data_IF_515982129188
#
_entry.id   IF_515982129188
#
_cell.length_a   1.000
_cell.length_b   1.000
_cell.length_c   1.000
_cell.angle_alpha   90.00
_cell.angle_beta   90.00
_cell.angle_gamma   90.00
#
_symmetry.space_group_name_H-M   'P 1'
#
loop_
_entity.id
_entity.type
_entity.pdbx_description
1 polymer ?
#
# COMPACT_ATOMS: atom_id res chain seq x y z
N UNK A 1 18.09 -18.06 -1.12
CA UNK A 1 16.89 -18.41 -0.28
C UNK A 1 17.16 -20.10 0.43
N UNK A 2 16.63 -20.31 1.32
CA UNK A 2 16.30 -22.14 1.27
C UNK A 2 14.63 -22.72 1.14
N UNK A 3 13.69 -21.33 0.92
CA UNK A 3 13.04 -21.32 -0.02
C UNK A 3 12.50 -22.10 -1.33
N UNK A 4 13.95 -22.26 -1.66
CA UNK A 4 13.77 -23.44 -3.28
C UNK A 4 14.37 -24.66 -2.98
N UNK A 5 14.75 -25.40 -1.71
CA UNK A 5 15.16 -26.73 -1.20
C UNK A 5 14.00 -27.32 -1.60
N UNK A 6 14.23 -28.47 -2.03
CA UNK A 6 13.22 -29.75 -1.81
C UNK A 6 12.73 -30.04 -0.55
N UNK A 7 13.84 -29.64 0.32
CA UNK A 7 12.82 -29.82 2.11
C UNK A 7 12.36 -29.13 2.41
N UNK A 8 12.28 -27.80 1.90
CA UNK A 8 11.84 -26.72 2.50
C UNK A 8 10.20 -26.77 2.92
N UNK A 9 9.45 -27.19 2.46
CA UNK A 9 8.12 -27.99 2.32
C UNK A 9 8.27 -28.61 3.82
N UNK A 10 8.98 -29.39 3.50
CA UNK A 10 8.90 -30.32 4.84
C UNK A 10 9.45 -30.19 6.56
N UNK A 11 10.56 -28.48 6.77
CA UNK A 11 11.20 -27.91 7.54
C UNK A 11 9.36 -26.60 7.57
N UNK A 12 9.32 -26.46 6.68
CA UNK A 12 7.99 -25.05 7.04
C UNK A 12 6.89 -25.93 8.06
N UNK A 13 7.02 -27.25 7.41
CA UNK A 13 5.30 -27.91 8.41
C UNK A 13 5.44 -28.14 9.14
N UNK A 14 6.78 -28.81 9.80
CA UNK A 14 7.35 -29.10 11.45
C UNK A 14 7.59 -27.75 11.95
N UNK A 15 8.04 -26.87 11.36
CA UNK A 15 8.03 -25.48 12.12
C UNK A 15 6.45 -24.93 12.61
N UNK A 16 5.85 -25.13 11.66
CA UNK A 16 4.47 -24.84 11.95
C UNK A 16 3.54 -25.28 12.77
N UNK A 17 3.80 -26.91 12.85
CA UNK A 17 3.19 -27.84 14.17
C UNK A 17 3.93 -27.66 15.40
N UNK A 18 5.49 -27.30 15.26
CA UNK A 18 5.92 -27.49 16.17
C UNK A 18 6.01 -25.65 17.24
N UNK A 19 5.49 -24.57 16.60
CA UNK A 19 5.60 -23.64 16.92
C UNK A 19 4.48 -23.09 18.08
N UNK A 20 4.61 -22.45 19.35
CA UNK A 20 4.25 -22.19 20.40
C UNK A 20 2.70 -21.52 20.04
N UNK A 21 2.66 -20.55 19.10
CA UNK A 21 2.20 -19.49 18.48
C UNK A 21 2.56 -19.20 17.18
N UNK A 22 1.46 -18.55 16.05
CA UNK A 22 1.67 -18.06 15.02
C UNK A 22 1.34 -17.21 14.77
N UNK A 23 1.82 -15.99 14.12
CA UNK A 23 1.58 -14.55 13.64
C UNK A 23 0.96 -14.29 12.81
N UNK A 24 0.03 -14.09 12.09
CA UNK A 24 -0.46 -13.83 10.46
C UNK A 24 -1.27 -12.34 10.50
N UNK A 25 -1.44 -11.76 9.49
CA UNK A 25 -1.56 -10.20 9.00
C UNK A 25 -3.38 -10.49 9.00
N UNK A 26 -4.07 -11.28 8.45
CA UNK A 26 -5.41 -11.37 8.17
C UNK A 26 -6.25 -12.65 8.46
N UNK A 27 -7.52 -13.13 8.48
CA UNK A 27 -8.21 -14.23 8.47
C UNK A 27 -8.14 -15.13 7.53
N UNK A 28 -7.82 -14.77 6.34
CA UNK A 28 -7.43 -15.79 4.86
C UNK A 28 -5.83 -16.15 5.12
N UNK A 29 -5.47 -15.89 6.06
CA UNK A 29 -3.61 -16.71 6.44
C UNK A 29 -4.26 -17.08 7.83
N UNK A 30 -4.52 -16.91 8.60
CA UNK A 30 -5.06 -17.83 9.62
C UNK A 30 -5.94 -18.78 9.45
N UNK A 31 -7.00 -18.86 8.46
CA UNK A 31 -7.42 -20.14 8.38
C UNK A 31 -6.98 -20.79 7.79
N UNK A 32 -6.22 -20.74 6.51
CA UNK A 32 -5.10 -21.29 5.65
C UNK A 32 -3.61 -22.29 6.61
N UNK A 33 -3.84 -21.37 7.69
CA UNK A 33 -2.94 -22.52 8.77
C UNK A 33 -3.39 -22.85 9.85
N UNK A 34 -4.51 -22.91 10.23
CA UNK A 34 -4.76 -23.21 11.47
C UNK A 34 -5.45 -24.89 11.54
N UNK A 35 -5.23 -26.16 10.12
CA UNK A 35 -5.27 -27.23 9.77
C UNK A 35 -3.80 -27.37 10.89
N UNK A 36 -2.74 -26.69 10.25
CA UNK A 36 -1.05 -27.37 11.23
C UNK A 36 -0.69 -26.61 12.41
N UNK A 37 -1.51 -25.97 12.93
CA UNK A 37 -1.06 -24.96 14.19
C UNK A 37 -2.65 -24.74 15.02
N UNK A 38 -3.75 -24.92 15.97
CA UNK A 38 -4.67 -24.36 16.29
C UNK A 38 -4.29 -23.00 17.24
N UNK A 39 -2.98 -22.77 17.42
CA UNK A 39 -2.73 -21.28 18.28
C UNK A 39 -2.25 -19.99 16.83
N UNK A 40 -2.99 -19.31 16.38
CA UNK A 40 -2.85 -18.77 15.05
C UNK A 40 -3.32 -17.31 15.66
N UNK A 41 -2.98 -16.28 15.54
CA UNK A 41 -3.18 -15.21 16.23
C UNK A 41 -2.72 -13.87 15.45
N UNK A 42 -3.70 -13.01 15.01
CA UNK A 42 -4.15 -12.15 14.06
C UNK A 42 -3.37 -10.78 14.80
N UNK A 43 -2.09 -10.23 13.90
CA UNK A 43 -1.46 -9.22 14.27
C UNK A 43 -1.13 -8.10 13.03
N UNK A 44 -1.98 -7.08 13.47
CA UNK A 44 -1.72 -5.89 11.80
C UNK A 44 -0.27 -5.19 11.88
N UNK A 45 0.69 -5.30 11.56
CA UNK A 45 1.55 -4.36 11.37
C UNK A 45 1.26 -3.11 12.15
N UNK A 46 2.27 -2.49 12.13
CA UNK A 46 2.25 -0.85 12.68
C UNK A 46 2.98 -0.52 11.85
N UNK A 47 2.70 1.10 11.96
CA UNK A 47 3.45 2.20 11.00
C UNK A 47 3.69 3.24 12.37
N UNK A 48 4.68 3.64 11.88
CA UNK A 48 5.31 5.13 12.48
C UNK A 48 4.44 6.00 12.49
N UNK A 49 3.41 6.76 13.09
CA UNK A 49 3.19 7.76 12.00
C UNK A 49 3.28 9.06 12.71
N UNK A 50 4.88 9.38 13.51
CA UNK A 50 5.65 10.61 13.80
C UNK A 50 6.35 10.61 12.51
N UNK A 51 6.48 9.79 11.98
CA UNK A 51 7.36 10.03 10.71
C UNK A 51 6.56 9.37 9.30
N UNK A 52 5.31 8.84 9.01
CA UNK A 52 4.59 8.97 8.15
C UNK A 52 3.52 9.94 8.57
N UNK A 53 3.55 11.23 8.54
CA UNK A 53 2.99 12.44 8.70
C UNK A 53 2.28 13.02 7.88
N UNK A 54 1.14 14.39 7.69
CA UNK A 54 1.09 15.27 6.81
C UNK A 54 2.28 16.31 6.61
N UNK A 55 2.41 16.52 5.76
CA UNK A 55 3.49 17.66 5.14
C UNK A 55 2.56 19.05 5.95
N UNK A 56 3.58 19.95 6.75
CA UNK A 56 3.31 21.38 7.79
C UNK A 56 2.96 22.20 6.87
N UNK A 57 3.95 21.71 5.62
CA UNK A 57 3.97 23.32 4.21
C UNK A 57 2.84 23.46 4.19
N UNK A 58 2.28 24.65 3.78
CA UNK A 58 1.48 25.18 3.59
C UNK A 58 1.27 24.56 1.86
N UNK A 59 0.93 23.68 0.68
CA UNK A 59 0.73 23.10 -0.28
C UNK A 59 0.71 24.26 -0.86
N UNK A 60 1.53 25.11 -1.62
CA UNK A 60 1.37 26.07 -2.79
C UNK A 60 1.01 25.26 -3.67
N UNK A 61 0.33 26.14 -4.56
CA UNK A 61 -0.53 25.55 -5.62
C UNK A 61 0.01 24.80 -7.13
N UNK A 62 0.01 23.53 -7.06
CA UNK A 62 1.11 22.86 -7.58
C UNK A 62 0.44 22.50 -9.09
N UNK A 63 1.82 23.16 -9.97
CA UNK A 63 1.09 22.90 -11.59
C UNK A 63 0.52 21.77 -11.62
N UNK A 64 1.08 20.18 -11.23
CA UNK A 64 0.53 19.09 -11.33
C UNK A 64 0.27 18.39 -10.03
N UNK A 65 -0.65 17.16 -10.09
CA UNK A 65 -1.24 16.49 -9.02
C UNK A 65 -0.26 15.58 -9.55
N UNK A 66 0.19 14.59 -8.22
CA UNK A 66 0.88 13.31 -8.15
C UNK A 66 0.46 12.38 -8.00
N UNK A 67 0.29 11.23 -8.62
CA UNK A 67 -0.37 9.99 -8.16
C UNK A 67 0.84 9.36 -7.52
N UNK A 68 1.07 8.34 -6.29
CA UNK A 68 2.44 7.66 -5.80
C UNK A 68 2.00 5.88 -5.90
N UNK A 69 3.32 5.32 -6.52
CA UNK A 69 3.05 4.19 -6.48
C UNK A 69 4.60 3.68 -5.57
N UNK A 70 4.51 3.32 -4.39
CA UNK A 70 5.37 3.04 -3.55
C UNK A 70 5.46 1.36 -3.61
N UNK A 71 7.19 1.20 -3.23
CA UNK A 71 7.24 -0.19 -2.95
C UNK A 71 8.03 -0.71 -4.41
N UNK A 72 8.01 -2.42 -3.99
CA UNK A 72 8.61 -3.10 -5.13
C UNK A 72 8.16 -3.02 -6.65
N UNK A 73 8.10 -1.72 -7.10
CA UNK A 73 7.16 -1.82 -8.04
C UNK A 73 7.23 -3.04 -9.17
N UNK A 74 8.30 -3.26 -10.05
CA UNK A 74 8.87 -4.40 -10.22
C UNK A 74 8.18 -5.39 -10.40
N UNK A 75 7.87 -5.69 -9.38
CA UNK A 75 7.14 -7.02 -9.03
C UNK A 75 5.97 -7.32 -9.34
N UNK A 76 6.11 -8.16 -10.86
CA UNK A 76 4.87 -8.28 -11.27
C UNK A 76 3.06 -8.16 -10.35
N UNK A 77 3.11 -9.00 -9.01
CA UNK A 77 2.15 -8.70 -8.01
C UNK A 77 2.04 -7.80 -7.75
N UNK A 78 3.00 -6.53 -8.07
CA UNK A 78 2.28 -5.41 -7.51
C UNK A 78 1.62 -4.42 -8.21
N UNK A 79 1.11 -4.57 -9.31
CA UNK A 79 0.02 -4.60 -10.20
C UNK A 79 0.50 -3.13 -10.98
N UNK A 80 1.73 -2.55 -11.21
CA UNK A 80 2.29 -1.39 -12.24
C UNK A 80 2.10 -0.89 -13.33
N UNK A 81 1.50 -2.66 -13.96
CA UNK A 81 1.18 -2.37 -15.41
C UNK A 81 -0.40 -1.85 -15.25
N UNK A 82 -1.08 -2.50 -14.67
CA UNK A 82 -2.60 -1.64 -14.40
C UNK A 82 -2.96 -0.30 -14.21
N UNK A 83 -1.90 0.12 -13.23
CA UNK A 83 -1.82 1.78 -12.92
C UNK A 83 -0.82 2.39 -14.64
N UNK A 84 -0.33 1.70 -14.96
CA UNK A 84 0.79 2.32 -16.16
C UNK A 84 -0.79 2.41 -17.22
N UNK A 85 -1.64 1.56 -17.24
CA UNK A 85 -2.79 1.33 -18.41
C UNK A 85 -3.77 2.99 -17.93
N UNK A 86 -3.87 2.59 -16.58
CA UNK A 86 -5.17 3.72 -16.10
C UNK A 86 -4.36 5.21 -16.33
N UNK A 87 -3.36 5.74 -16.37
CA UNK A 87 -2.26 6.56 -15.93
C UNK A 87 -2.12 7.04 -17.52
N UNK A 88 -1.72 5.90 -18.57
CA UNK A 88 -1.83 6.63 -20.11
C UNK A 88 -3.17 6.68 -20.50
N UNK A 89 -4.05 6.67 -19.80
CA UNK A 89 -5.38 6.63 -20.28
C UNK A 89 -5.73 7.84 -20.24
N UNK A 90 -5.46 8.68 -18.67
CA UNK A 90 -5.77 9.67 -18.50
C UNK A 90 -5.04 10.88 -19.00
N UNK A 91 -4.02 10.81 -19.55
CA UNK A 91 -2.78 11.43 -20.14
C UNK A 91 -3.62 11.87 -21.22
N UNK A 92 -4.13 11.25 -21.70
CA UNK A 92 -5.36 11.45 -23.31
C UNK A 92 -6.42 12.63 -22.59
N UNK A 93 -6.84 12.39 -21.75
CA UNK A 93 -7.76 13.97 -20.88
C UNK A 93 -6.91 15.15 -20.37
N UNK A 94 -5.67 15.13 -19.81
CA UNK A 94 -5.28 16.35 -19.04
C UNK A 94 -4.04 15.57 -19.13
N UNK A 95 -2.94 16.76 -18.78
CA UNK A 95 -1.72 17.00 -19.22
C UNK A 95 -1.04 17.23 -17.66
N UNK A 96 -2.15 17.85 -16.69
CA UNK A 96 -1.48 18.50 -15.13
C UNK A 96 -1.41 17.24 -14.22
N UNK A 97 -0.82 15.88 -14.99
CA UNK A 97 -0.94 14.78 -13.79
C UNK A 97 0.69 14.48 -13.68
N UNK A 98 1.17 13.92 -13.06
CA UNK A 98 2.51 12.97 -12.52
C UNK A 98 2.26 11.33 -12.29
N UNK A 99 2.81 11.03 -12.60
CA UNK A 99 3.01 9.41 -11.84
C UNK A 99 4.48 9.40 -11.36
N UNK A 100 4.67 9.18 -10.20
CA UNK A 100 5.51 9.05 -9.24
C UNK A 100 5.43 7.41 -9.10
N UNK A 101 6.64 6.51 -9.40
CA UNK A 101 6.64 4.88 -8.77
C UNK A 101 8.13 5.29 -8.69
N UNK A 102 8.18 4.00 -6.95
CA UNK A 102 9.55 3.92 -6.36
C UNK A 102 9.58 2.47 -6.80
N UNK A 103 10.74 1.99 -7.36
CA UNK A 103 10.79 0.58 -7.76
C UNK A 103 12.18 -0.05 -6.99
N UNK A 104 12.21 -1.24 -7.16
CA UNK A 104 13.30 -1.99 -6.42
C UNK A 104 14.59 -2.04 -7.21
N UNK A 105 15.52 -2.90 -7.52
CA UNK A 105 16.96 -3.33 -8.18
C UNK A 105 16.26 -3.53 -9.79
N UNK A 106 15.55 -4.26 -9.93
CA UNK A 106 14.80 -4.39 -11.92
C UNK A 106 14.10 -3.00 -11.71
N UNK A 107 14.66 -1.54 -10.99
CA UNK A 107 14.10 -0.38 -12.24
C UNK A 107 14.60 -0.43 -13.49
N UNK A 108 16.26 -0.37 -13.72
CA UNK A 108 16.45 -0.65 -14.95
C UNK A 108 15.83 -1.18 -16.14
N UNK A 109 14.92 -1.91 -16.06
CA UNK A 109 14.07 -2.61 -17.02
C UNK A 109 12.66 -1.83 -16.94
N UNK A 110 12.24 -0.79 -16.29
CA UNK A 110 11.66 0.13 -16.35
C UNK A 110 11.86 1.79 -16.97
N UNK A 111 13.24 1.69 -16.86
CA UNK A 111 13.65 3.43 -17.18
C UNK A 111 13.10 3.66 -18.61
N UNK A 112 12.75 2.75 -19.64
CA UNK A 112 12.60 3.03 -20.89
C UNK A 112 11.12 3.37 -21.08
N UNK A 113 10.95 2.69 -20.03
CA UNK A 113 8.85 2.47 -20.15
C UNK A 113 8.29 4.03 -19.31
N UNK A 114 9.26 4.49 -18.50
CA UNK A 114 8.51 5.60 -17.75
C UNK A 114 9.29 6.80 -18.15
N UNK A 115 9.41 7.33 -19.28
CA UNK A 115 10.24 8.47 -19.42
C UNK A 115 9.47 9.78 -19.76
N UNK A 116 10.10 10.68 -19.56
CA UNK A 116 9.05 12.34 -19.95
C UNK A 116 8.45 13.11 -19.02
N UNK A 117 8.09 13.81 -18.97
CA UNK A 117 7.36 14.92 -17.92
C UNK A 117 6.72 14.30 -17.10
N UNK A 118 5.78 13.01 -17.77
CA UNK A 118 4.67 12.79 -17.21
C UNK A 118 5.20 11.59 -15.84
N UNK A 119 6.14 11.21 -15.97
CA UNK A 119 6.31 9.93 -14.81
C UNK A 119 7.90 10.79 -14.36
N UNK A 120 8.15 10.02 -12.77
CA UNK A 120 9.00 10.09 -12.20
C UNK A 120 9.39 8.70 -11.52
N UNK A 121 10.36 7.77 -11.90
CA UNK A 121 11.07 6.87 -11.68
C UNK A 121 11.98 7.12 -10.67
N UNK A 122 11.55 6.36 -9.51
CA UNK A 122 13.08 6.23 -8.44
C UNK A 122 13.53 5.35 -8.33
N UNK A 123 14.38 4.80 -8.09
CA UNK A 123 15.69 3.69 -7.79
C UNK A 123 14.64 3.53 -6.00
N UNK A 124 15.05 2.15 -5.47
CA UNK A 124 14.41 1.78 -4.84
C UNK A 124 14.68 2.78 -3.15
N UNK A 125 14.18 3.13 -2.39
CA UNK A 125 13.57 4.53 -1.32
C UNK A 125 14.02 3.43 0.07
N UNK A 126 14.93 3.32 0.54
CA UNK A 126 14.08 2.91 1.92
C UNK A 126 13.03 3.52 2.86
N UNK A 127 12.89 2.64 4.02
CA UNK A 127 11.77 3.19 5.00
C UNK A 127 11.92 4.54 5.52
N UNK A 128 13.05 5.09 5.62
CA UNK A 128 13.97 6.34 6.37
C UNK A 128 13.62 7.15 5.59
N UNK A 129 13.62 7.13 3.84
CA UNK A 129 13.64 8.48 2.99
C UNK A 129 12.37 8.39 2.56
N UNK A 130 11.42 7.04 2.93
CA UNK A 130 10.06 7.24 2.28
C UNK A 130 9.38 8.00 2.46
N UNK A 131 9.08 8.82 3.85
CA UNK A 131 8.23 9.68 4.02
C UNK A 131 8.42 11.04 3.11
N UNK A 132 9.84 11.25 2.69
CA UNK A 132 9.79 12.47 1.74
C UNK A 132 9.52 12.22 0.00
N UNK A 133 8.95 11.54 -0.14
CA UNK A 133 8.41 10.56 -1.24
C UNK A 133 6.67 11.12 -1.43
N UNK A 134 6.18 10.30 -0.09
CA UNK A 134 4.77 10.78 0.12
C UNK A 134 4.41 12.32 0.75
N UNK A 135 5.03 13.48 0.92
CA UNK A 135 5.06 14.52 1.08
C UNK A 135 4.30 15.38 0.24
N UNK A 136 4.58 14.86 -1.07
CA UNK A 136 4.09 15.93 -2.45
C UNK A 136 3.23 15.03 -3.21
N UNK A 137 2.74 13.48 -2.83
CA UNK A 137 1.54 12.81 -3.35
C UNK A 137 -0.01 13.54 -2.87
N UNK A 138 -0.35 13.18 -3.92
CA UNK A 138 -1.86 13.85 -3.81
C UNK A 138 -2.76 12.61 -3.88
N UNK A 139 -2.52 11.97 -4.53
CA UNK A 139 -3.11 10.38 -4.47
C UNK A 139 -1.99 9.05 -4.43
N UNK A 140 -2.19 7.91 -3.33
CA UNK A 140 -1.51 6.77 -3.49
C UNK A 140 -2.14 5.71 -4.22
N UNK A 141 -1.60 5.49 -5.28
CA UNK A 141 -2.07 3.99 -5.67
C UNK A 141 -1.66 2.34 -5.22
N UNK A 142 -2.16 1.71 -4.81
CA UNK A 142 -2.21 0.53 -4.29
C UNK A 142 -2.53 -0.64 -5.68
N UNK A 143 -2.10 -1.11 -6.48
CA UNK A 143 -2.64 -1.62 -7.53
C UNK A 143 -2.57 -3.16 -7.52
N UNK A 144 -2.07 -4.18 -6.13
CA UNK A 144 -2.07 -5.20 -6.27
C UNK A 144 -2.63 -6.19 -6.63
N UNK A 145 -2.50 -7.06 -7.67
CA UNK A 145 -2.69 -8.36 -8.63
C UNK A 145 -3.11 -9.58 -7.31
N UNK A 146 -2.02 -9.69 -6.36
CA UNK A 146 -2.05 -10.97 -5.73
C UNK A 146 -2.72 -10.16 -4.21
N UNK A 147 -3.33 -11.50 -3.54
CA UNK A 147 -3.65 -11.12 -2.31
C UNK A 147 -2.77 -10.67 -1.25
N UNK A 148 -2.84 -9.52 -0.92
CA UNK A 148 -1.63 -8.69 -0.16
C UNK A 148 -1.99 -9.19 1.21
N UNK A 149 -1.04 -9.55 1.80
CA UNK A 149 -1.01 -10.15 3.01
C UNK A 149 -1.38 -8.97 4.15
N UNK A 150 -0.65 -7.63 4.44
CA UNK A 150 -1.34 -6.62 5.01
C UNK A 150 -1.88 -5.81 3.77
N UNK A 151 -0.49 -4.57 3.23
CA UNK A 151 -0.93 -3.35 3.08
C UNK A 151 -0.19 -2.18 3.13
N UNK A 152 0.83 -2.13 4.23
CA UNK A 152 1.41 -1.42 4.94
C UNK A 152 1.60 0.12 4.31
N UNK A 153 1.48 0.06 2.46
CA UNK A 153 2.04 0.91 1.93
C UNK A 153 0.86 1.93 1.58
N UNK A 154 -0.87 1.38 1.88
CA UNK A 154 -2.07 2.17 2.30
C UNK A 154 -1.99 2.20 3.44
N UNK A 155 -1.36 2.25 4.72
CA UNK A 155 -1.31 2.41 6.07
C UNK A 155 -0.48 3.69 6.22
N UNK A 156 0.74 3.49 5.17
CA UNK A 156 1.71 4.30 5.09
C UNK A 156 0.91 5.36 4.81
N UNK A 157 0.31 5.82 3.69
CA UNK A 157 -0.69 6.99 2.37
C UNK A 157 -1.64 7.49 3.66
N UNK A 158 -1.85 6.52 4.20
CA UNK A 158 -3.49 7.25 5.40
C UNK A 158 -2.91 7.79 6.07
N UNK A 159 -1.64 7.51 6.83
CA UNK A 159 -0.92 7.96 8.08
C UNK A 159 -0.22 9.40 7.47
N UNK A 160 0.17 9.49 6.03
CA UNK A 160 1.00 10.78 4.79
C UNK A 160 -0.32 11.71 5.62
N UNK A 161 -1.64 11.46 5.90
CA UNK A 161 -2.54 11.94 5.14
C UNK A 161 -2.76 12.07 3.56
N UNK A 162 -3.01 10.63 3.19
CA UNK A 162 -3.22 10.87 1.50
C UNK A 162 -4.13 9.71 1.03
N UNK A 163 -5.08 10.16 0.35
CA UNK A 163 -6.53 9.37 0.12
C UNK A 163 -5.37 7.94 -0.71
N UNK A 164 -5.87 6.65 -0.67
CA UNK A 164 -5.87 5.60 -1.07
C UNK A 164 -6.63 4.81 -2.23
N UNK A 165 -6.03 4.95 -3.20
CA UNK A 165 -6.87 4.01 -4.12
C UNK A 165 -6.57 2.11 -4.01
N UNK A 166 -7.18 1.50 -3.29
CA UNK A 166 -6.23 0.11 -3.56
C UNK A 166 -7.24 -0.74 -4.36
N UNK A 167 -6.58 -1.98 -4.51
CA UNK A 167 -7.14 -3.03 -5.19
C UNK A 167 -7.98 -3.47 -4.50
N UNK A 168 -9.24 -4.21 -4.28
CA UNK A 168 -10.41 -5.02 -3.75
C UNK A 168 -9.84 -6.51 -3.54
N UNK A 169 -8.74 -6.55 -2.77
CA UNK A 169 -8.71 -7.96 -2.55
C UNK A 169 -7.34 -7.82 -1.41
N UNK A 170 -6.76 -8.76 -0.79
CA UNK A 170 -6.41 -9.53 0.38
C UNK A 170 -6.43 -8.33 1.74
N UNK A 171 -5.49 -8.11 2.31
CA UNK A 171 -5.62 -6.76 4.16
C UNK A 171 -6.00 -5.58 3.15
N UNK A 172 -6.39 -5.06 1.80
CA UNK A 172 -6.46 -3.96 1.79
C UNK A 172 -7.80 -3.69 1.68
N UNK A 173 -8.54 -4.90 1.64
CA UNK A 173 -10.32 -4.88 1.74
C UNK A 173 -10.38 -4.11 3.36
N UNK A 174 -9.09 -4.54 4.42
CA UNK A 174 -9.58 -4.14 5.66
C UNK A 174 -8.96 -2.63 6.33
N UNK A 175 -8.08 -2.51 5.46
CA UNK A 175 -7.23 -1.38 5.51
C UNK A 175 -8.00 0.16 5.27
N UNK A 176 -8.00 -0.39 4.18
CA UNK A 176 -9.42 0.85 3.14
C UNK A 176 -10.95 1.09 3.49
N UNK A 177 -11.36 1.83 3.78
CA UNK A 177 -12.97 1.82 3.79
C UNK A 177 -13.25 2.53 2.40
N UNK A 178 -13.78 1.84 2.00
CA UNK A 178 -14.02 2.32 0.54
C UNK A 178 -15.28 3.34 0.76
N UNK A 179 -14.97 4.81 -0.25
CA UNK A 179 -15.78 6.11 -0.21
C UNK A 179 -15.19 6.91 1.37
N UNK A 180 -15.07 6.37 2.40
CA UNK A 180 -14.41 6.80 3.72
C UNK A 180 -12.84 7.49 3.80
N UNK A 181 -12.09 6.51 3.61
CA UNK A 181 -10.65 6.61 3.80
C UNK A 181 -9.99 6.49 2.36
N UNK A 182 -10.65 6.14 1.57
CA UNK A 182 -9.85 5.51 0.17
C UNK A 182 -11.07 5.55 -0.69
N UNK A 183 -10.32 4.87 -1.94
CA UNK A 183 -11.37 4.16 -2.84
C UNK A 183 -10.97 2.51 -3.30
N UNK A 184 -12.46 1.40 -3.47
CA UNK A 184 -11.40 0.38 -4.07
C UNK A 184 -11.87 0.59 -5.41
N UNK A 185 -10.71 -0.10 -5.96
CA UNK A 185 -11.63 -0.93 -7.24
C UNK A 185 -11.07 -1.48 -7.70
N UNK A 186 -11.85 -2.78 -8.60
CA UNK A 186 -11.67 -4.46 -8.69
C UNK A 186 -10.12 -4.87 -9.61
N UNK A 187 -9.25 -5.63 -8.65
CA UNK A 187 -8.75 -6.19 -8.96
C UNK A 187 -8.16 -6.60 -10.69
N UNK A 188 -6.98 -6.04 -11.22
CA UNK A 188 -6.81 -6.47 -12.64
C UNK A 188 -7.61 -5.72 -13.93
N UNK A 189 -8.25 -4.73 -12.88
CA UNK A 189 -9.46 -3.58 -13.87
C UNK A 189 -8.95 -2.32 -13.94
N UNK A 190 -7.80 -1.68 -14.69
CA UNK A 190 -7.28 -0.39 -15.34
C UNK A 190 -8.05 0.38 -15.30
N UNK A 191 -9.85 0.17 -15.95
CA UNK A 191 -10.50 0.97 -16.29
C UNK A 191 -10.66 1.54 -15.47
N UNK A 192 -11.64 0.68 -13.94
CA UNK A 192 -12.30 0.88 -13.19
C UNK A 192 -10.94 1.97 -12.12
N UNK A 193 -9.52 1.31 -12.14
CA UNK A 193 -9.04 2.19 -11.43
C UNK A 193 -8.90 3.56 -12.10
N UNK A 194 -8.71 3.36 -13.46
CA UNK A 194 -8.82 5.04 -14.01
C UNK A 194 -9.57 6.41 -13.46
N UNK A 195 -11.37 5.57 -13.85
CA UNK A 195 -12.25 6.05 -12.98
C UNK A 195 -11.94 6.52 -11.65
N UNK A 196 -11.23 5.95 -10.71
CA UNK A 196 -11.47 6.00 -9.24
C UNK A 196 -10.50 7.03 -9.06
N UNK A 197 -9.24 7.07 -9.87
CA UNK A 197 -8.07 8.10 -10.43
C UNK A 197 -8.44 9.33 -10.48
N UNK A 198 -9.40 9.21 -11.82
CA UNK A 198 -10.31 10.44 -12.67
C UNK A 198 -11.34 11.12 -11.27
N UNK A 199 -12.02 10.27 -10.61
CA UNK A 199 -12.79 11.15 -9.82
C UNK A 199 -12.30 11.51 -8.58
N UNK A 200 -11.09 11.17 -8.17
CA UNK A 200 -10.27 11.98 -7.09
C UNK A 200 -9.80 13.24 -7.90
N UNK A 201 -9.25 13.18 -8.44
CA UNK A 201 -8.94 14.38 -9.43
C UNK A 201 -9.67 15.17 -9.25
N UNK A 202 -10.69 15.33 -9.78
CA UNK A 202 -11.51 16.28 -10.09
C UNK A 202 -12.51 16.62 -8.83
N UNK A 203 -12.10 15.71 -7.65
CA UNK A 203 -13.15 16.19 -6.59
C UNK A 203 -12.05 16.96 -5.31
N UNK A 204 -11.49 17.48 -5.42
CA UNK A 204 -10.59 17.63 -4.37
C UNK A 204 -10.43 17.88 -2.76
N UNK A 205 -11.87 18.40 -2.67
CA UNK A 205 -12.50 18.22 -1.00
C UNK A 205 -12.74 16.98 -0.58
N UNK A 206 -13.62 16.37 -1.66
CA UNK A 206 -13.65 14.96 -1.59
C UNK A 206 -12.06 14.13 -0.70
N UNK A 207 -11.34 14.61 -1.54
CA UNK A 207 -9.66 14.10 -1.25
C UNK A 207 -8.96 14.25 -0.18
N UNK A 208 -9.34 16.04 0.20
CA UNK A 208 -9.21 16.50 1.43
C UNK A 208 -9.84 15.54 2.44
N UNK A 209 -11.11 15.24 2.42
CA UNK A 209 -11.74 14.98 3.49
C UNK A 209 -11.36 13.45 3.92
N UNK A 210 -10.94 12.69 2.72
CA UNK A 210 -10.39 11.17 2.87
C UNK A 210 -9.22 11.11 3.10
N UNK A 211 -8.29 11.90 2.91
CA UNK A 211 -6.79 12.37 3.62
C UNK A 211 -7.55 12.55 5.19
N UNK A 212 -8.03 12.96 6.07
CA UNK A 212 -8.64 13.21 7.23
C UNK A 212 -8.98 12.05 7.83
N UNK A 213 -9.70 11.67 7.31
CA UNK A 213 -10.27 10.19 7.18
C UNK A 213 -9.47 9.22 7.53
N UNK A 214 -8.59 9.43 6.98
CA UNK A 214 -7.37 8.29 6.33
C UNK A 214 -6.66 8.35 7.70
N UNK A 215 -5.93 9.61 7.96
CA UNK A 215 -4.97 9.94 8.62
C UNK A 215 -5.62 9.27 10.13
N UNK A 216 -6.92 9.90 11.06
CA UNK A 216 -7.05 9.29 11.76
C UNK A 216 -7.31 8.08 12.11
N UNK A 217 -7.86 7.01 10.60
CA UNK A 217 -7.60 5.54 11.21
C UNK A 217 -6.57 5.31 10.83
N UNK A 218 -5.20 5.75 10.30
CA UNK A 218 -4.29 5.29 10.81
C UNK A 218 -3.35 5.51 12.26
N UNK A 219 -3.86 6.47 12.56
CA UNK A 219 -3.01 6.90 14.22
C UNK A 219 -4.18 6.16 15.34
N UNK A 220 -5.04 5.41 15.26
CA UNK A 220 -6.18 4.87 15.59
C UNK A 220 -5.85 3.26 16.10
N UNK A 221 -5.45 3.03 14.80
CA UNK A 221 -5.50 1.21 14.34
C UNK A 221 -4.26 0.76 14.30
N UNK A 222 -3.21 1.25 13.61
CA UNK A 222 -2.20 1.34 12.76
C UNK A 222 -1.32 1.76 13.72
N UNK A 223 -0.83 2.97 14.67
CA UNK A 223 0.52 3.02 14.98
C UNK A 223 0.71 2.18 15.88
N UNK A 224 1.96 1.97 16.00
CA UNK A 224 3.07 0.86 16.77
C UNK A 224 2.30 1.03 18.03
N UNK A 225 2.31 2.07 18.78
CA UNK A 225 1.85 1.88 20.13
C UNK A 225 0.60 1.16 20.42
N UNK A 226 -0.26 1.29 18.91
CA UNK A 226 -1.72 0.74 19.56
C UNK A 226 -1.47 -0.46 18.99
N UNK A 227 -0.57 -0.88 18.18
CA UNK A 227 -0.24 -2.31 17.95
C UNK A 227 0.24 -2.88 19.33
N UNK A 228 1.41 -2.68 19.51
CA UNK A 228 1.84 -3.01 20.81
C UNK A 228 1.17 -3.29 21.89
N UNK A 229 0.02 -2.04 22.45
CA UNK A 229 -0.73 -2.01 23.78
C UNK A 229 -2.06 -3.56 23.42
N UNK A 230 -2.56 -2.89 21.97
CA UNK A 230 -4.12 -3.92 21.79
C UNK A 230 -3.31 -5.30 21.59
N UNK A 231 -1.89 -5.84 21.15
CA UNK A 231 -1.83 -7.14 20.43
C UNK A 231 -0.60 -7.85 21.19
N UNK A 232 0.28 -7.25 21.03
CA UNK A 232 1.86 -7.98 21.73
C UNK A 232 1.49 -8.05 23.31
N UNK A 233 1.13 -6.73 24.02
CA UNK A 233 1.33 -7.06 25.74
C UNK A 233 0.49 -8.22 25.62
N UNK A 234 -0.76 -8.11 25.34
CA UNK A 234 -1.62 -9.50 25.30
C UNK A 234 -1.39 -10.68 25.22
N UNK A 235 -0.22 -10.76 25.22
CA UNK A 235 0.13 -12.39 24.16
C UNK A 235 1.01 -12.59 25.21
N UNK A 236 1.42 -12.01 26.26
CA UNK A 236 3.13 -11.97 26.85
C UNK A 236 2.34 -12.19 28.46
N UNK A 237 1.03 -11.95 28.91
CA UNK A 237 0.08 -12.00 29.95
C UNK A 237 -0.49 -13.14 29.96
#
# INVERSE_FOLDING_TARGET
SMAFRESYKDVLLKALDKADSIIVYNDFIKNLLLKYNNNVNIIPSGVDVEKFKPSKEIKKEKKRLKILMSGRAAEYAKGLTILENAFKLLLTKRDDIVLEITADEYFRHYENRFQGQHFILRKWVNQDSLPEVYKDADIVVVPSIWIEPFGIVAVEAMSSGIPVIASRIGGLKDIVIDGETGLHFEPNNFLDLMEKIEFLLNNPKVREEMSKKGRKRAEALYSWDKIIDNYYIPLFS
#
